data_IF_200516290309
#
_entry.id   IF_200516290309
#
_cell.length_a   1.000
_cell.length_b   1.000
_cell.length_c   1.000
_cell.angle_alpha   90.00
_cell.angle_beta   90.00
_cell.angle_gamma   90.00
#
_symmetry.space_group_name_H-M   'P 1'
#
loop_
_entity.id
_entity.type
_entity.pdbx_description
1 polymer ?
#
# COMPACT_ATOMS: atom_id res chain seq x y z
N UNK A 1 -11.13 12.89 9.84
CA UNK A 1 -9.58 12.44 8.41
C UNK A 1 -10.13 10.60 8.30
N UNK A 2 -10.16 10.99 6.96
CA UNK A 2 -10.46 9.40 6.36
C UNK A 2 -9.46 9.38 5.76
N UNK A 3 -9.56 8.10 5.41
CA UNK A 3 -8.07 7.61 4.63
C UNK A 3 -8.24 6.80 3.00
N UNK A 4 -8.04 7.19 2.28
CA UNK A 4 -8.16 5.78 0.92
C UNK A 4 -6.58 4.85 1.00
N UNK A 5 -6.70 4.06 0.57
CA UNK A 5 -5.77 2.87 0.61
C UNK A 5 -5.52 2.19 -0.60
N UNK A 6 -4.61 1.82 -1.30
CA UNK A 6 -4.19 0.89 -2.16
C UNK A 6 -2.86 0.49 -2.18
N UNK A 7 -2.92 -0.83 -1.44
CA UNK A 7 -1.93 -1.30 -0.57
C UNK A 7 -2.18 -3.02 -0.37
N UNK A 8 -1.58 -4.14 -1.02
CA UNK A 8 -1.86 -5.62 -0.38
C UNK A 8 -2.66 -6.14 0.69
N UNK A 9 -3.56 -7.31 0.51
CA UNK A 9 -4.51 -7.67 1.04
C UNK A 9 -4.78 -9.15 0.25
N UNK A 10 -4.35 -10.59 0.91
CA UNK A 10 -4.62 -11.78 0.45
C UNK A 10 -6.24 -11.56 -0.08
N UNK A 11 -6.32 -11.92 -0.63
CA UNK A 11 -7.92 -12.57 -1.06
C UNK A 11 -8.61 -14.34 -1.17
N UNK A 12 -9.12 -14.53 -0.30
CA UNK A 12 -10.00 -15.95 -0.41
C UNK A 12 -10.53 -16.41 -1.58
N UNK A 13 -10.63 -17.92 -1.87
CA UNK A 13 -11.36 -18.08 -3.13
C UNK A 13 -12.54 -18.02 -3.27
N UNK A 14 -13.73 -17.30 -2.96
CA UNK A 14 -15.20 -17.42 -3.63
C UNK A 14 -15.66 -15.52 -3.70
N UNK A 15 -15.77 -15.86 -5.47
CA UNK A 15 -16.42 -14.50 -5.29
C UNK A 15 -17.83 -14.15 -4.63
N UNK A 16 -17.92 -13.01 -4.20
CA UNK A 16 -18.77 -12.51 -3.31
C UNK A 16 -18.84 -11.18 -3.76
N UNK A 17 -19.37 -10.35 -4.40
CA UNK A 17 -19.07 -8.58 -4.25
C UNK A 17 -19.34 -8.14 -2.41
N UNK A 18 -18.17 -8.04 -1.74
CA UNK A 18 -18.45 -6.99 -0.72
C UNK A 18 -18.53 -6.07 -0.83
N UNK A 19 -20.23 -5.88 -0.07
CA UNK A 19 -20.38 -4.43 0.30
C UNK A 19 -19.31 -3.66 0.92
N UNK A 20 -19.45 -2.01 0.91
CA UNK A 20 -18.49 -1.30 0.97
C UNK A 20 -17.90 -0.99 2.63
N UNK A 21 -16.57 -1.10 2.84
CA UNK A 21 -16.67 -1.34 4.41
C UNK A 21 -15.60 -2.55 5.42
N UNK A 22 -15.22 -3.54 4.40
CA UNK A 22 -14.28 -4.25 5.02
C UNK A 22 -12.87 -4.06 6.10
N UNK A 23 -13.46 -3.51 6.51
CA UNK A 23 -12.19 -3.08 7.82
C UNK A 23 -11.58 -3.69 8.60
N UNK A 24 -11.51 -5.23 8.36
CA UNK A 24 -10.76 -6.66 8.57
C UNK A 24 -10.66 -7.48 7.60
N UNK A 25 -10.32 -7.66 6.65
CA UNK A 25 -10.05 -8.32 5.91
C UNK A 25 -8.13 -8.52 6.15
N UNK A 26 -7.38 -9.97 6.60
CA UNK A 26 -6.63 -10.02 6.51
C UNK A 26 -5.55 -9.68 5.79
N UNK A 27 -4.31 -9.08 6.42
CA UNK A 27 -3.10 -8.38 5.38
C UNK A 27 -2.23 -9.40 4.63
N UNK A 28 -1.55 -9.87 3.80
CA UNK A 28 -0.44 -10.64 3.51
C UNK A 28 -0.06 -11.53 4.75
N UNK A 29 0.39 -10.70 5.36
CA UNK A 29 1.14 -11.17 6.55
C UNK A 29 0.18 -11.85 7.76
N UNK A 30 -1.62 -12.34 7.23
CA UNK A 30 -2.53 -13.06 8.41
C UNK A 30 -2.93 -12.23 9.08
N UNK A 31 -2.55 -10.73 9.47
CA UNK A 31 -2.46 -10.22 10.21
C UNK A 31 -3.78 -8.65 10.10
N UNK A 32 -3.72 -7.81 10.56
CA UNK A 32 -4.46 -6.59 10.42
C UNK A 32 -3.56 -5.50 9.57
N UNK A 33 -4.38 -4.72 8.47
CA UNK A 33 -3.57 -4.38 7.36
C UNK A 33 -3.12 -2.58 8.17
N UNK A 34 -2.15 -2.22 7.70
CA UNK A 34 -1.84 -1.15 8.16
C UNK A 34 -2.13 0.19 8.68
N UNK A 35 -3.39 0.17 8.23
CA UNK A 35 -4.26 1.37 7.78
C UNK A 35 -5.28 1.46 8.60
N UNK A 36 -5.26 0.38 9.45
CA UNK A 36 -6.34 -0.27 10.31
C UNK A 36 -5.43 0.07 11.80
N UNK A 37 -4.34 0.25 12.14
CA UNK A 37 -3.63 0.79 12.72
C UNK A 37 -3.50 2.30 12.84
N UNK A 38 -3.58 2.67 11.65
CA UNK A 38 -4.06 4.19 11.73
C UNK A 38 -5.72 4.94 12.36
N UNK A 39 -6.05 4.35 11.89
CA UNK A 39 -7.48 4.36 12.18
C UNK A 39 -7.80 3.94 13.98
N UNK A 40 -7.37 3.15 14.13
CA UNK A 40 -7.16 2.55 15.66
C UNK A 40 -6.07 3.88 16.77
N UNK A 41 -5.13 4.10 16.01
CA UNK A 41 -4.27 5.50 16.72
C UNK A 41 -5.08 6.65 16.86
N UNK A 42 -6.26 7.51 15.76
CA UNK A 42 -6.23 8.75 16.04
C UNK A 42 -7.88 8.62 15.60
N UNK A 43 -8.54 7.45 15.46
CA UNK A 43 -10.06 7.44 15.06
C UNK A 43 -10.63 8.51 14.22
N UNK A 44 -9.80 7.58 12.95
CA UNK A 44 -9.91 8.02 11.56
C UNK A 44 -10.15 6.94 11.23
N UNK A 45 -11.25 7.24 9.97
CA UNK A 45 -12.20 6.42 8.79
C UNK A 45 -11.20 5.57 8.20
N UNK A 46 -11.44 4.49 7.38
CA UNK A 46 -10.02 4.01 6.34
C UNK A 46 -11.15 3.37 5.34
N UNK A 47 -10.85 3.73 4.23
CA UNK A 47 -11.66 3.51 2.86
C UNK A 47 -10.09 1.85 2.23
N UNK A 48 -10.47 0.79 2.05
CA UNK A 48 -9.38 -0.15 1.71
C UNK A 48 -10.02 -0.44 0.19
N UNK A 49 -8.76 0.02 -0.76
CA UNK A 49 -9.24 -0.45 -2.28
C UNK A 49 -8.44 -1.34 -2.38
N UNK A 50 -7.52 -1.94 -1.81
CA UNK A 50 -6.14 -2.41 -1.91
C UNK A 50 -6.11 -4.24 -2.18
N UNK A 51 -5.85 -4.39 -3.23
CA UNK A 51 -5.90 -5.89 -3.75
C UNK A 51 -3.76 -6.18 -3.68
N UNK A 52 -3.88 -7.41 -2.95
CA UNK A 52 -2.92 -8.15 -2.98
C UNK A 52 -2.57 -8.60 -3.99
N UNK A 53 -1.25 -8.28 -4.80
CA UNK A 53 -0.81 -9.09 -5.95
C UNK A 53 -1.06 -7.30 -7.34
N UNK A 54 -1.86 -6.75 -6.78
CA UNK A 54 -1.95 -5.82 -7.54
C UNK A 54 -0.92 -5.08 -7.90
N UNK A 55 -0.83 -4.84 -9.49
CA UNK A 55 0.07 -4.26 -10.09
C UNK A 55 -0.13 -2.38 -10.74
N UNK A 56 0.21 -1.74 -10.80
CA UNK A 56 -0.51 -0.29 -11.35
C UNK A 56 -1.00 -0.13 -12.42
N UNK A 57 -0.92 -0.99 -13.70
CA UNK A 57 -1.43 -1.13 -14.64
C UNK A 57 -1.53 -2.76 -15.77
N UNK A 58 -2.44 -3.55 -15.16
CA UNK A 58 -2.11 -4.51 -16.35
C UNK A 58 -1.35 -4.65 -17.83
N UNK A 59 -2.37 -3.50 -18.09
CA UNK A 59 -1.55 -2.94 -19.76
C UNK A 59 -0.04 -2.67 -19.94
N UNK A 60 0.60 -2.62 -18.33
CA UNK A 60 1.96 -2.28 -18.31
C UNK A 60 2.62 -3.65 -17.70
N UNK A 61 2.14 -4.21 -16.79
CA UNK A 61 3.14 -5.45 -15.75
C UNK A 61 1.70 -6.12 -15.87
N UNK A 62 0.96 -7.15 -16.67
CA UNK A 62 -0.27 -8.06 -16.72
C UNK A 62 0.03 -9.36 -15.54
N UNK A 63 -1.04 -9.25 -14.50
CA UNK A 63 -0.30 -10.19 -13.58
C UNK A 63 -1.45 -10.93 -13.19
N UNK A 64 -1.59 -12.21 -13.74
CA UNK A 64 -2.24 -13.57 -13.69
C UNK A 64 -2.44 -14.33 -12.21
N UNK A 65 -3.45 -14.38 -11.70
CA UNK A 65 -3.47 -15.50 -10.17
C UNK A 65 -3.47 -16.78 -10.66
N UNK A 66 -2.22 -17.79 -10.16
CA UNK A 66 -2.45 -18.86 -11.01
C UNK A 66 -4.13 -19.82 -10.37
N UNK A 67 -4.23 -19.12 -9.34
CA UNK A 67 -5.62 -20.56 -8.66
C UNK A 67 -6.60 -19.56 -9.42
N UNK A 68 -6.91 -18.32 -10.76
CA UNK A 68 -8.23 -18.61 -10.88
C UNK A 68 -7.39 -18.48 -12.50
N UNK A 69 -6.49 -18.13 -13.14
CA UNK A 69 -6.19 -18.16 -14.76
C UNK A 69 -6.37 -16.23 -14.68
N UNK A 70 -7.03 -15.74 -14.30
CA UNK A 70 -7.71 -14.65 -14.62
C UNK A 70 -6.60 -13.16 -13.72
N UNK A 71 -6.54 -11.99 -14.40
CA UNK A 71 -5.74 -10.43 -13.90
C UNK A 71 -6.33 -10.54 -12.62
N UNK A 72 -5.31 -9.74 -12.21
CA UNK A 72 -5.38 -9.22 -10.16
C UNK A 72 -6.07 -8.30 -10.51
N UNK A 73 -6.67 -7.57 -9.81
CA UNK A 73 -7.31 -6.02 -9.93
C UNK A 73 -6.56 -4.94 -9.71
N UNK A 74 -5.98 -4.33 -10.89
CA UNK A 74 -5.23 -3.33 -10.69
C UNK A 74 -5.40 -2.28 -10.49
N UNK A 75 -4.15 -0.87 -9.99
CA UNK A 75 -4.86 0.20 -9.71
C UNK A 75 -5.69 1.14 -10.51
N UNK A 76 -5.25 0.94 -11.93
CA UNK A 76 -5.78 1.73 -12.72
C UNK A 76 -6.94 1.54 -13.27
N UNK A 77 -7.51 0.36 -13.73
CA UNK A 77 -8.56 -0.08 -13.97
C UNK A 77 -9.86 -0.55 -13.23
N UNK A 78 -9.87 -0.90 -12.11
CA UNK A 78 -10.15 -1.46 -10.77
C UNK A 78 -9.95 -0.56 -9.47
N UNK A 79 -8.96 -0.33 -9.13
CA UNK A 79 -8.89 0.26 -7.26
C UNK A 79 -9.35 2.11 -7.80
N UNK A 80 -8.80 2.69 -8.44
CA UNK A 80 -9.58 4.14 -8.14
C UNK A 80 -10.58 3.93 -9.22
N UNK A 81 -11.11 3.27 -10.11
CA UNK A 81 -12.60 3.74 -10.62
C UNK A 81 -13.54 2.78 -9.24
N UNK A 82 -13.46 2.26 -9.07
CA UNK A 82 -13.89 1.49 -7.99
C UNK A 82 -14.00 2.50 -6.70
N UNK A 83 -13.55 3.29 -6.09
CA UNK A 83 -13.47 4.66 -5.16
C UNK A 83 -14.08 5.46 -5.93
N UNK A 84 -14.25 5.90 -7.01
CA UNK A 84 -14.80 6.81 -8.04
C UNK A 84 -16.52 6.71 -7.60
N UNK A 85 -16.47 5.04 -8.35
CA UNK A 85 -18.00 4.45 -8.07
C UNK A 85 -18.96 4.75 -6.97
N UNK A 86 -17.61 4.25 -5.67
CA UNK A 86 -18.09 4.28 -4.55
C UNK A 86 -18.35 5.82 -3.77
N UNK A 87 -17.67 6.98 -3.78
CA UNK A 87 -17.95 8.73 -4.09
C UNK A 87 -19.34 8.70 -4.19
N UNK A 88 -19.51 8.25 -5.74
CA UNK A 88 -20.82 9.01 -6.18
C UNK A 88 -22.28 7.96 -5.47
N UNK A 89 -21.93 6.69 -5.28
CA UNK A 89 -23.24 6.58 -4.72
C UNK A 89 -23.72 7.11 -3.66
N UNK A 90 -25.38 7.49 -3.76
CA UNK A 90 -26.33 7.65 -3.18
C UNK A 90 -27.12 6.91 -2.50
N UNK A 91 -27.43 6.14 -1.09
CA UNK A 91 -28.23 5.50 -0.61
C UNK A 91 -29.67 5.92 -1.38
N UNK A 92 -30.95 4.71 -1.88
CA UNK A 92 -32.20 4.91 -1.31
C UNK A 92 -32.69 6.24 -0.03
N UNK A 93 -31.79 6.59 0.77
CA UNK A 93 -32.73 7.09 1.64
C UNK A 93 -31.63 8.36 1.90
N UNK A 94 -30.73 8.87 0.69
CA UNK A 94 -30.70 10.20 0.15
C UNK A 94 -29.04 10.18 1.06
N UNK A 95 -28.48 9.25 2.00
CA UNK A 95 -27.27 9.43 2.15
C UNK A 95 -25.82 9.09 1.32
N UNK A 96 -25.02 10.00 1.58
CA UNK A 96 -24.00 9.03 0.27
C UNK A 96 -23.29 8.13 1.04
N UNK A 97 -22.71 7.32 0.43
CA UNK A 97 -22.28 5.86 0.64
C UNK A 97 -21.07 6.25 1.67
N UNK A 98 -20.25 7.13 0.98
CA UNK A 98 -18.94 7.82 1.72
C UNK A 98 -18.67 9.21 1.47
N UNK A 99 -18.48 9.89 2.90
CA UNK A 99 -18.08 11.50 2.48
C UNK A 99 -16.98 11.85 2.98
N UNK A 100 -16.29 12.04 1.83
CA UNK A 100 -14.31 12.42 1.35
C UNK A 100 -14.35 13.50 1.26
N UNK A 101 -14.09 14.54 2.50
CA UNK A 101 -13.74 16.17 2.17
C UNK A 101 -12.29 16.27 2.00
N UNK A 102 -11.84 16.94 0.86
CA UNK A 102 -10.75 17.55 0.76
C UNK A 102 -9.41 17.36 1.99
N UNK A 103 -9.83 18.66 2.80
CA UNK A 103 -9.11 18.90 3.15
C UNK A 103 -8.87 18.28 4.22
N UNK A 104 -9.76 17.03 4.71
CA UNK A 104 -9.28 16.35 5.35
C UNK A 104 -9.18 14.73 5.24
N UNK A 105 -8.89 14.20 3.91
CA UNK A 105 -9.07 13.09 3.04
C UNK A 105 -7.75 12.91 2.89
N UNK A 106 -6.71 11.86 3.49
CA UNK A 106 -5.32 11.89 2.78
C UNK A 106 -5.12 10.43 2.17
N UNK A 107 -4.87 10.21 1.07
CA UNK A 107 -4.90 9.28 0.04
C UNK A 107 -3.41 8.92 0.16
N UNK A 108 -3.45 7.08 0.30
CA UNK A 108 -2.12 6.30 0.33
C UNK A 108 -2.22 5.70 -1.17
N UNK A 109 -0.93 5.70 -1.45
CA UNK A 109 -0.86 4.37 -2.45
C UNK A 109 0.60 3.50 -2.53
N UNK A 110 0.33 2.55 -2.44
CA UNK A 110 1.57 1.74 -2.07
C UNK A 110 1.75 0.63 -3.31
N UNK A 111 2.19 1.30 -4.55
CA UNK A 111 2.09 -0.27 -4.77
C UNK A 111 3.71 -0.06 -5.80
N UNK A 112 4.04 -1.38 -7.18
CA UNK A 112 5.18 -1.38 -7.87
C UNK A 112 5.96 -2.62 -7.47
N UNK A 113 5.61 -2.89 -6.11
CA UNK A 113 6.25 -4.30 -5.61
C UNK A 113 6.15 -5.78 -6.61
N UNK A 114 4.58 -5.78 -6.99
CA UNK A 114 4.48 -6.42 -8.14
C UNK A 114 4.81 -6.21 -9.60
N UNK A 115 4.77 -4.92 -9.99
CA UNK A 115 5.60 -4.43 -11.11
C UNK A 115 6.74 -4.81 -11.25
N UNK A 116 7.76 -4.46 -10.38
CA UNK A 116 9.41 -4.24 -10.20
C UNK A 116 9.65 -6.13 -9.92
N UNK A 117 9.05 -7.04 -10.31
CA UNK A 117 9.64 -8.89 -9.72
C UNK A 117 10.19 -9.39 -10.61
N UNK A 118 10.24 -10.16 -10.63
CA UNK A 118 11.03 -11.29 -11.87
C UNK A 118 10.15 -11.90 -12.52
N UNK A 119 8.64 -11.55 -12.47
CA UNK A 119 7.55 -11.86 -13.70
C UNK A 119 7.24 -10.71 -14.48
N UNK A 120 8.17 -9.21 -14.06
CA UNK A 120 7.59 -8.15 -14.74
C UNK A 120 8.86 -7.38 -15.21
N UNK A 121 9.21 -5.67 -14.54
CA UNK A 121 10.08 -4.91 -14.82
C UNK A 121 11.89 -5.61 -14.54
N UNK A 122 12.15 -6.57 -13.82
CA UNK A 122 13.50 -7.00 -13.46
C UNK A 122 13.99 -8.24 -13.97
N UNK A 123 13.28 -8.53 -15.11
CA UNK A 123 13.35 -9.42 -16.37
C UNK A 123 12.93 -9.61 -17.67
N UNK A 124 12.47 -8.49 -17.77
CA UNK A 124 12.23 -7.78 -19.37
C UNK A 124 10.74 -8.51 -19.46
N UNK A 125 9.88 -9.01 -18.30
CA UNK A 125 8.22 -10.04 -18.57
C UNK A 125 7.11 -9.10 -18.74
N UNK A 126 7.60 -7.77 -18.30
CA UNK A 126 6.29 -6.22 -19.13
C UNK A 126 5.97 -6.79 -20.16
N UNK A 127 4.85 -5.92 -20.66
CA UNK A 127 4.47 -5.69 -22.26
C UNK A 127 5.43 -4.91 -22.51
N UNK A 128 6.05 -5.29 -23.79
CA UNK A 128 6.90 -5.53 -24.96
C UNK A 128 6.96 -4.04 -24.89
N UNK A 129 8.36 -3.15 -24.84
CA UNK A 129 8.35 -1.47 -24.90
C UNK A 129 7.68 -0.25 -24.34
N UNK A 130 7.34 -1.68 -22.83
CA UNK A 130 7.16 -0.33 -21.66
C UNK A 130 8.31 -0.62 -20.75
N UNK A 131 8.55 0.44 -20.01
CA UNK A 131 9.53 0.55 -18.85
C UNK A 131 9.14 0.69 -17.76
N UNK A 132 10.19 0.78 -16.76
CA UNK A 132 9.86 1.89 -15.39
C UNK A 132 9.48 3.24 -15.13
N UNK A 133 9.45 3.46 -16.64
CA UNK A 133 9.07 4.96 -16.58
C UNK A 133 7.43 5.30 -16.53
N UNK A 134 7.16 4.42 -17.94
CA UNK A 134 5.42 3.86 -17.97
C UNK A 134 4.83 3.54 -16.48
N UNK A 135 5.49 2.66 -15.84
CA UNK A 135 4.89 2.16 -14.79
C UNK A 135 4.84 3.33 -13.43
N UNK A 136 6.08 4.40 -13.83
CA UNK A 136 6.15 6.04 -12.97
C UNK A 136 5.09 6.71 -13.49
N UNK A 137 4.76 6.89 -14.12
CA UNK A 137 3.87 7.18 -15.23
C UNK A 137 2.27 7.16 -15.07
N UNK A 138 1.93 5.89 -15.05
CA UNK A 138 0.90 5.17 -14.47
C UNK A 138 0.64 5.94 -12.59
N UNK A 139 1.51 5.25 -12.32
CA UNK A 139 1.09 5.98 -10.49
C UNK A 139 0.55 7.31 -10.98
N UNK A 140 1.44 7.96 -11.43
CA UNK A 140 1.28 9.71 -11.25
C UNK A 140 -0.17 10.16 -12.17
N UNK A 141 -0.44 9.02 -12.58
CA UNK A 141 -1.46 9.40 -13.78
C UNK A 141 -2.51 9.11 -12.58
N UNK A 142 -2.35 7.90 -11.90
CA UNK A 142 -3.63 7.39 -11.14
C UNK A 142 -3.83 8.97 -9.60
N UNK A 143 -2.83 9.27 -9.27
CA UNK A 143 -2.83 10.63 -8.54
C UNK A 143 -3.55 11.94 -9.31
N UNK A 144 -3.16 12.29 -10.43
CA UNK A 144 -4.00 13.07 -11.21
C UNK A 144 -5.41 13.07 -11.36
N UNK A 145 -5.96 11.86 -11.34
CA UNK A 145 -7.49 11.41 -11.61
C UNK A 145 -8.04 11.66 -10.43
N UNK A 146 -7.30 11.39 -9.15
CA UNK A 146 -7.59 11.37 -7.79
C UNK A 146 -8.10 13.20 -7.65
N UNK A 147 -6.49 13.64 -8.25
CA UNK A 147 -6.94 15.03 -7.71
C UNK A 147 -7.72 15.77 -8.71
N UNK A 148 -8.12 15.84 -9.65
CA UNK A 148 -9.11 15.77 -10.72
C UNK A 148 -10.37 16.47 -10.15
N UNK A 149 -10.47 15.09 -9.03
CA UNK A 149 -12.05 14.95 -8.51
C UNK A 149 -11.87 15.80 -6.73
N UNK A 150 -10.98 16.56 -6.70
CA UNK A 150 -10.89 17.25 -5.60
C UNK A 150 -9.81 16.67 -4.05
N UNK A 151 -8.90 15.31 -4.69
CA UNK A 151 -8.05 15.05 -3.65
C UNK A 151 -7.19 15.88 -3.50
N UNK A 152 -6.76 16.36 -1.73
CA UNK A 152 -5.54 17.29 -2.22
C UNK A 152 -4.08 16.68 -1.29
N UNK A 153 -4.68 15.47 -0.32
CA UNK A 153 -3.35 15.26 0.68
C UNK A 153 -3.07 14.08 0.11
N UNK A 154 -2.02 13.80 -0.30
CA UNK A 154 -1.18 12.43 -0.59
C UNK A 154 -0.32 11.84 -0.16
N UNK A 155 -0.05 10.56 -0.12
CA UNK A 155 1.23 9.91 0.79
C UNK A 155 1.89 8.82 -0.23
N UNK A 156 2.90 8.94 -0.90
CA UNK A 156 3.08 7.97 -1.97
C UNK A 156 4.41 7.20 -1.40
N UNK A 157 4.25 5.60 -1.38
CA UNK A 157 5.30 4.94 -1.06
C UNK A 157 6.25 4.91 -2.51
N UNK A 158 7.48 5.08 -1.96
CA UNK A 158 8.44 4.59 -3.02
C UNK A 158 9.03 3.21 -3.22
N UNK A 159 9.41 2.87 -4.04
CA UNK A 159 10.01 1.24 -3.89
C UNK A 159 11.84 1.55 -3.92
N UNK A 160 12.19 0.90 -3.00
CA UNK A 160 13.51 1.32 -3.15
C UNK A 160 14.06 1.53 -4.64
N UNK A 161 15.83 2.43 -3.90
CA UNK A 161 16.38 2.86 -5.39
C UNK A 161 15.42 3.47 -6.76
N UNK A 162 14.12 3.68 -6.89
CA UNK A 162 13.48 4.40 -7.85
C UNK A 162 14.17 5.86 -7.59
N UNK A 163 14.93 6.40 -8.66
CA UNK A 163 15.46 7.99 -8.79
C UNK A 163 14.45 8.54 -8.25
N UNK A 164 14.80 9.07 -6.95
CA UNK A 164 13.51 9.67 -5.90
C UNK A 164 13.75 11.13 -6.79
N UNK A 165 14.88 11.65 -7.43
CA UNK A 165 15.03 12.89 -8.57
C UNK A 165 13.89 13.55 -9.44
N UNK A 166 13.78 12.20 -10.62
CA UNK A 166 12.84 12.38 -11.02
C UNK A 166 11.29 12.17 -10.93
N UNK A 167 11.04 11.19 -9.96
CA UNK A 167 9.65 11.29 -8.95
C UNK A 167 9.64 12.66 -8.36
N UNK A 168 10.40 13.10 -7.97
CA UNK A 168 10.59 14.36 -7.11
C UNK A 168 10.51 15.81 -8.13
N UNK A 169 11.17 15.88 -9.12
CA UNK A 169 10.52 16.68 -10.07
C UNK A 169 9.08 16.64 -10.56
N UNK A 170 9.00 15.23 -11.14
CA UNK A 170 7.12 15.38 -11.55
C UNK A 170 6.54 16.07 -10.46
N UNK A 171 6.66 15.87 -9.19
CA UNK A 171 6.12 15.66 -8.25
C UNK A 171 5.84 17.94 -8.17
N UNK A 172 6.75 17.82 -8.01
CA UNK A 172 7.44 19.99 -8.03
C UNK A 172 6.47 20.40 -9.00
N UNK A 173 6.40 20.14 -10.09
CA UNK A 173 5.15 20.31 -11.37
C UNK A 173 3.95 20.05 -10.77
N UNK A 174 3.37 19.29 -9.85
CA UNK A 174 2.19 19.14 -9.72
C UNK A 174 1.61 19.65 -8.17
N UNK A 175 2.87 19.87 -7.49
CA UNK A 175 2.54 20.38 -5.77
C UNK A 175 1.97 21.68 -5.62
N UNK A 176 2.22 22.63 -7.03
CA UNK A 176 1.72 24.04 -6.33
C UNK A 176 0.09 24.10 -6.36
N UNK A 177 -0.47 22.65 -6.43
CA UNK A 177 -1.93 22.44 -6.80
C UNK A 177 -2.47 21.33 -5.47
N UNK A 178 -1.82 21.05 -5.01
CA UNK A 178 -2.04 20.13 -4.02
C UNK A 178 -1.67 20.74 -2.20
N UNK A 179 -2.42 20.46 -1.01
CA UNK A 179 -2.04 20.84 -0.03
C UNK A 179 -0.93 20.31 0.44
N UNK A 180 -1.39 19.07 0.35
CA UNK A 180 0.38 18.40 1.52
C UNK A 180 0.73 17.18 0.36
N UNK A 181 1.80 16.70 0.29
CA UNK A 181 2.33 15.26 -0.24
C UNK A 181 3.53 15.32 0.51
N UNK A 182 3.48 13.65 0.63
CA UNK A 182 4.68 13.10 1.23
C UNK A 182 5.12 11.89 0.55
N UNK A 183 6.38 11.62 0.31
CA UNK A 183 7.06 10.71 -0.06
C UNK A 183 7.75 9.81 1.15
N UNK A 184 7.35 8.85 1.22
CA UNK A 184 7.66 8.03 2.09
C UNK A 184 8.92 6.84 1.62
N UNK A 185 10.00 7.36 2.52
CA UNK A 185 10.83 6.25 2.58
C UNK A 185 10.76 5.04 3.03
N UNK A 186 10.14 4.06 2.54
CA UNK A 186 10.25 2.73 3.41
C UNK A 186 11.09 1.79 3.64
N UNK A 187 11.98 1.85 2.45
CA UNK A 187 13.51 1.18 2.41
C UNK A 187 14.38 2.28 3.56
N UNK A 188 14.85 3.09 3.85
CA UNK A 188 15.15 3.77 5.43
C UNK A 188 14.95 3.30 6.39
N UNK A 189 13.40 3.27 6.31
CA UNK A 189 12.33 2.91 7.72
C UNK A 189 12.80 1.48 8.08
N UNK A 190 12.65 0.36 6.91
CA UNK A 190 13.18 -0.93 6.93
C UNK A 190 14.88 -1.41 7.02
N UNK A 191 15.42 -0.52 6.82
CA UNK A 191 17.37 -0.30 7.46
C UNK A 191 17.10 -0.26 8.32
N UNK A 192 16.47 0.66 9.09
CA UNK A 192 16.92 1.31 10.71
C UNK A 192 16.30 0.47 11.42
N UNK A 193 15.20 -0.12 11.00
CA UNK A 193 14.36 -1.44 11.65
C UNK A 193 15.13 -2.56 11.84
N UNK A 194 16.01 -2.94 10.80
CA UNK A 194 17.42 -3.81 10.84
C UNK A 194 18.18 -4.03 11.86
N UNK A 195 18.49 -2.62 11.65
CA UNK A 195 19.85 -2.18 12.57
C UNK A 195 19.21 -1.90 13.72
N UNK A 196 18.57 -1.45 14.34
CA UNK A 196 17.43 -0.93 15.83
C UNK A 196 16.42 -1.89 15.99
N UNK A 197 16.30 -3.03 15.50
CA UNK A 197 14.82 -3.78 15.80
C UNK A 197 13.86 -3.16 17.01
N UNK A 198 14.85 -3.05 17.98
CA UNK A 198 13.96 -2.77 19.60
C UNK A 198 13.20 -1.60 19.70
N UNK A 199 13.27 -0.57 18.27
CA UNK A 199 12.69 0.85 18.24
C UNK A 199 11.61 0.05 17.40
N UNK A 200 11.39 -0.77 16.98
CA UNK A 200 10.13 -0.66 16.57
C UNK A 200 9.48 -2.03 16.54
N UNK A 201 10.01 -3.18 17.07
CA UNK A 201 9.40 -4.53 17.45
C UNK A 201 9.21 -4.27 18.90
N UNK A 202 7.97 -5.01 19.47
CA UNK A 202 7.87 -4.77 20.91
C UNK A 202 7.76 -6.88 21.24
N UNK A 203 8.66 -7.53 20.57
CA UNK A 203 8.81 -8.66 21.37
C UNK A 203 9.10 -8.71 22.50
N UNK A 204 9.26 -9.79 23.11
CA UNK A 204 9.65 -10.15 24.75
C UNK A 204 10.78 -11.14 24.55
N UNK A 205 11.13 -11.53 23.21
CA UNK A 205 12.28 -12.29 22.67
C UNK A 205 13.50 -11.83 22.47
N UNK A 206 14.82 -12.92 21.62
CA UNK A 206 15.03 -11.91 20.86
C UNK A 206 14.87 -11.43 19.56
N UNK A 207 15.40 -10.43 19.12
CA UNK A 207 14.59 -9.50 17.92
C UNK A 207 15.21 -10.76 16.56
N UNK A 208 14.08 -11.07 15.73
CA UNK A 208 14.90 -12.04 14.62
C UNK A 208 14.84 -11.05 12.79
N UNK A 209 15.83 -10.50 12.78
CA UNK A 209 15.81 -9.67 11.34
C UNK A 209 16.23 -10.12 10.15
N UNK A 210 16.00 -11.24 10.14
CA UNK A 210 16.64 -12.07 8.87
C UNK A 210 15.95 -13.72 8.33
N UNK A 211 15.23 -14.27 9.62
CA UNK A 211 14.19 -15.30 9.33
C UNK A 211 12.70 -14.68 9.23
N UNK A 212 12.09 -15.85 9.34
CA UNK A 212 10.05 -15.49 8.99
C UNK A 212 9.63 -16.20 9.83
N UNK A 213 8.03 -15.75 9.79
CA UNK A 213 7.22 -16.15 10.50
C UNK A 213 6.51 -17.61 10.08
N UNK A 214 6.52 -17.29 8.85
CA UNK A 214 5.76 -18.55 7.79
C UNK A 214 6.33 -18.41 6.57
N UNK A 215 6.48 -19.69 6.53
CA UNK A 215 7.39 -20.29 4.67
C UNK A 215 6.03 -20.86 4.08
N UNK A 216 5.75 -20.24 2.64
CA UNK A 216 5.23 -21.28 1.94
C UNK A 216 6.08 -21.47 0.99
N UNK A 217 5.56 -23.32 0.08
CA UNK A 217 6.31 -24.14 -1.28
C UNK A 217 5.59 -22.31 -2.10
N UNK A 218 6.61 -22.21 -3.31
CA UNK A 218 6.35 -20.90 -4.00
C UNK A 218 5.29 -21.26 -4.63
N UNK A 219 4.45 -22.50 -4.86
CA UNK A 219 3.28 -22.23 -5.38
C UNK A 219 2.05 -22.20 -3.97
N UNK A 220 3.07 -21.61 -3.53
CA UNK A 220 1.70 -21.16 -1.88
C UNK A 220 1.08 -22.42 -1.27
N UNK A 221 1.34 -23.72 -1.68
CA UNK A 221 0.36 -24.57 -1.17
C UNK A 221 0.97 -25.45 0.17
N UNK A 222 2.19 -25.36 0.24
CA UNK A 222 2.72 -25.60 1.61
C UNK A 222 3.37 -24.69 2.04
N UNK A 223 2.20 -24.23 3.75
CA UNK A 223 3.17 -23.02 4.45
C UNK A 223 2.70 -23.60 5.49
N UNK A 224 4.21 -23.48 6.29
CA UNK A 224 4.03 -23.57 7.68
C UNK A 224 4.62 -22.30 8.85
N UNK A 225 4.22 -22.41 9.33
CA UNK A 225 4.45 -21.35 10.36
C UNK A 225 5.40 -22.15 11.62
N UNK A 226 6.49 -20.70 11.22
CA UNK A 226 7.88 -22.08 12.49
C UNK A 226 7.43 -21.19 13.92
N UNK A 227 7.04 -19.66 14.17
CA UNK A 227 6.74 -19.34 15.12
C UNK A 227 5.94 -18.41 15.42
N UNK A 228 4.95 -18.90 16.25
CA UNK A 228 3.22 -18.14 16.57
C UNK A 228 3.63 -17.40 17.62
N UNK A 229 4.34 -17.77 18.46
CA UNK A 229 4.31 -16.96 19.94
C UNK A 229 5.10 -16.21 19.90
N UNK A 230 5.91 -15.81 19.33
CA UNK A 230 7.18 -14.37 19.54
C UNK A 230 7.16 -14.02 18.15
N UNK A 231 5.77 -13.90 17.32
CA UNK A 231 5.32 -12.86 16.05
C UNK A 231 5.78 -11.56 16.11
N UNK A 232 5.50 -11.16 17.32
CA UNK A 232 6.00 -9.67 17.82
C UNK A 232 7.41 -9.40 17.89
N UNK A 233 8.40 -10.08 17.75
CA UNK A 233 9.93 -10.14 17.89
C UNK A 233 10.53 -10.20 15.81
N UNK A 234 10.02 -10.84 15.27
CA UNK A 234 10.25 -10.65 13.94
C UNK A 234 9.96 -9.39 12.76
N UNK A 235 11.00 -9.40 12.30
CA UNK A 235 10.84 -7.97 11.05
C UNK A 235 9.86 -8.36 9.99
N UNK A 236 9.98 -10.00 9.27
CA UNK A 236 9.72 -10.66 8.34
C UNK A 236 8.27 -11.62 8.87
N UNK A 237 7.13 -11.76 7.88
CA UNK A 237 6.49 -12.66 8.16
C UNK A 237 6.74 -13.86 6.71
N UNK A 238 7.27 -13.70 5.91
CA UNK A 238 7.62 -14.46 4.71
C UNK A 238 8.51 -13.88 4.07
N UNK A 239 9.23 -14.67 3.21
CA UNK A 239 10.44 -14.28 2.87
C UNK A 239 10.17 -12.60 1.80
N UNK A 240 9.47 -12.08 1.47
CA UNK A 240 8.58 -11.06 1.41
C UNK A 240 7.80 -9.71 1.62
N UNK A 241 6.81 -10.24 3.01
CA UNK A 241 5.98 -9.28 3.29
C UNK A 241 6.67 -9.02 5.15
N UNK A 242 6.82 -7.35 5.26
CA UNK A 242 7.20 -7.30 6.62
C UNK A 242 6.08 -8.18 7.44
N UNK A 243 6.07 -8.17 8.67
CA UNK A 243 5.15 -8.84 9.99
C UNK A 243 4.13 -7.72 10.56
N UNK A 244 2.93 -8.26 10.40
CA UNK A 244 2.28 -7.54 11.80
C UNK A 244 2.55 -6.47 12.62
N UNK A 245 3.82 -6.76 13.29
CA UNK A 245 4.35 -5.68 13.99
C UNK A 245 5.43 -4.45 13.46
N UNK A 246 5.91 -5.20 12.21
CA UNK A 246 6.66 -4.19 11.38
C UNK A 246 5.73 -3.34 11.11
N UNK A 247 4.45 -3.58 10.10
CA UNK A 247 3.17 -2.55 9.55
C UNK A 247 3.07 -2.18 10.96
N UNK A 248 2.89 -2.50 12.35
CA UNK A 248 2.18 -1.39 13.47
C UNK A 248 2.96 -0.84 13.72
N UNK A 249 4.52 -1.04 13.76
CA UNK A 249 5.46 0.38 13.83
C UNK A 249 5.16 1.09 12.53
N UNK A 250 5.01 0.72 11.69
CA UNK A 250 4.92 1.81 10.03
C UNK A 250 3.59 2.72 10.07
N UNK A 251 2.45 1.68 10.85
CA UNK A 251 1.41 2.77 11.29
C UNK A 251 1.44 4.00 12.13
N UNK A 252 2.53 3.60 13.35
CA UNK A 252 2.54 4.96 14.32
C UNK A 252 3.56 5.97 13.31
N UNK A 253 4.45 5.64 12.39
CA UNK A 253 5.32 6.10 11.65
C UNK A 253 4.28 7.05 10.64
N UNK A 254 3.65 6.74 9.98
CA UNK A 254 2.82 7.18 8.90
C UNK A 254 1.61 8.12 9.64
N UNK A 255 1.26 7.90 10.83
CA UNK A 255 0.51 9.29 11.97
C UNK A 255 1.69 10.48 12.08
N UNK A 256 2.76 10.14 12.05
CA UNK A 256 4.23 10.93 12.24
C UNK A 256 3.97 11.74 10.87
N UNK A 257 4.09 11.23 10.21
CA UNK A 257 4.13 11.45 8.31
C UNK A 257 2.89 12.54 8.02
N UNK A 258 1.86 12.19 8.05
CA UNK A 258 0.62 12.97 7.83
C UNK A 258 0.68 14.42 8.49
N UNK A 259 1.43 14.26 9.92
CA UNK A 259 1.56 15.69 10.16
C UNK A 259 2.43 16.49 10.32
N UNK A 260 3.50 15.71 9.42
CA UNK A 260 5.05 16.31 8.72
C UNK A 260 5.87 16.45 9.71
N UNK A 261 5.96 15.23 10.17
CA UNK A 261 6.99 15.40 11.57
C UNK A 261 7.99 14.24 11.45
N UNK A 262 7.68 13.52 10.59
CA UNK A 262 8.47 11.87 10.05
C UNK A 262 9.77 12.52 9.19
N UNK A 263 10.95 11.75 10.14
CA UNK A 263 12.49 11.85 9.15
C UNK A 263 12.08 10.84 8.07
N UNK A 264 11.27 10.12 7.99
CA UNK A 264 10.84 8.98 7.13
C UNK A 264 10.05 9.30 6.14
N UNK A 265 9.75 10.85 5.71
CA UNK A 265 8.95 10.97 4.46
C UNK A 265 9.71 12.71 4.48
N UNK A 266 9.51 13.22 2.65
CA UNK A 266 9.79 14.50 2.29
C UNK A 266 8.55 14.74 2.42
N UNK A 267 8.24 15.89 2.90
CA UNK A 267 7.04 16.75 2.20
C UNK A 267 6.93 17.81 1.66
N UNK A 268 6.30 18.26 0.43
CA UNK A 268 6.06 18.75 -0.34
C UNK A 268 4.75 20.03 0.03
N UNK A 269 4.71 20.83 0.29
CA UNK A 269 3.12 21.64 0.02
C UNK A 269 3.84 22.82 -0.66
N UNK A 270 2.67 23.42 -1.12
CA UNK A 270 2.68 24.67 -1.76
C UNK A 270 2.45 25.69 -0.99
#
# INVERSE_FOLDING_TARGET
MEFVFFRIMKVSPSFTFLSPGLQDTPAADGGRPWPSYVGQYIGARFHNYAVSGAVCSNSLTPRIAQATGELFPDVSSYQVPAFFADRQYTYPNGTKFMGVPPESTVYAIMIGGNDVRADGYLTDSQTKGTTIADYIDCVFQQIDRLFQRGARNFVIHTLGTINTTGVAQRMLEQVALVNAFALVDLEGLMKDTHKNPSRNLNGTVSYNVTGYINRCSLNGTECVRYDNDNRDAFIWYDELHPSEQTWRSYAKNFVSIINGRSKWATHLSA
#
